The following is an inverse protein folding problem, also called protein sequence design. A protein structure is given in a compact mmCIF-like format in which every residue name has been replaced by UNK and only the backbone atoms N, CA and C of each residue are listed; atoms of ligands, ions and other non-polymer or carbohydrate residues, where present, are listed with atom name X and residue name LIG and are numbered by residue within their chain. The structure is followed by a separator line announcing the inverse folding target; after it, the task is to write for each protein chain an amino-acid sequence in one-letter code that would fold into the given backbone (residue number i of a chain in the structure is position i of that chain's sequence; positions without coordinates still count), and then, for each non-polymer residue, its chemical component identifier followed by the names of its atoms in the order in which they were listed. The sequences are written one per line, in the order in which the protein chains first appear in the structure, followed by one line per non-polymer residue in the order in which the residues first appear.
data_IF_059363258763
#
_entry.id   IF_059363258763
#
_cell.length_a   1.000
_cell.length_b   1.000
_cell.length_c   1.000
_cell.angle_alpha   90.00
_cell.angle_beta   90.00
_cell.angle_gamma   90.00
#
_symmetry.space_group_name_H-M   'P 1'
#
loop_
_entity.id
_entity.type
_entity.pdbx_description
1 polymer ?
#
# COMPACT_ATOMS: atom_id res chain seq x y z
N UNK A 1 5.57 14.40 -0.93
CA UNK A 1 4.48 13.21 -0.81
C UNK A 1 4.00 13.06 0.66
N UNK A 2 2.95 12.59 0.34
CA UNK A 2 1.75 12.25 2.01
C UNK A 2 1.83 10.65 2.53
N UNK A 3 3.01 10.88 3.75
CA UNK A 3 2.66 9.24 3.92
C UNK A 3 1.56 9.38 5.81
N UNK A 4 1.03 8.13 5.37
CA UNK A 4 -0.19 7.77 6.23
C UNK A 4 0.13 6.55 6.88
N UNK A 5 0.78 6.84 8.07
CA UNK A 5 1.40 4.94 8.87
C UNK A 5 1.24 5.39 10.50
N UNK A 6 0.67 4.12 11.18
CA UNK A 6 0.41 4.32 12.37
C UNK A 6 1.58 3.92 13.09
N UNK A 7 2.53 3.56 12.15
CA UNK A 7 3.92 2.40 13.20
C UNK A 7 5.07 4.21 12.79
N UNK A 8 5.47 4.54 13.93
CA UNK A 8 6.35 5.65 14.03
C UNK A 8 7.70 4.96 13.03
N UNK A 9 8.22 3.95 13.31
CA UNK A 9 9.41 3.21 12.95
C UNK A 9 9.65 3.30 11.48
N UNK A 10 8.42 2.67 10.56
CA UNK A 10 8.13 2.71 9.11
C UNK A 10 7.83 4.17 8.58
N UNK A 11 6.86 4.88 9.45
CA UNK A 11 6.61 6.16 9.03
C UNK A 11 7.94 6.95 8.98
N UNK A 12 8.73 6.83 9.93
CA UNK A 12 10.01 7.69 9.81
C UNK A 12 11.23 6.93 8.27
N UNK A 13 11.02 5.90 7.87
CA UNK A 13 11.71 5.28 7.00
C UNK A 13 11.44 5.27 5.39
N UNK A 14 10.21 5.37 5.98
CA UNK A 14 9.26 6.15 4.38
C UNK A 14 9.28 7.57 3.80
N UNK A 15 9.13 8.44 5.02
CA UNK A 15 9.42 9.97 4.64
C UNK A 15 10.73 9.80 4.57
N UNK A 16 11.62 9.13 4.71
CA UNK A 16 13.42 9.91 4.67
C UNK A 16 13.21 9.00 3.01
N UNK A 17 12.99 8.53 2.22
CA UNK A 17 12.99 7.86 0.86
C UNK A 17 11.99 8.41 -0.08
N UNK A 18 10.55 8.94 0.19
CA UNK A 18 9.53 9.60 -0.44
C UNK A 18 9.91 10.88 -0.63
N UNK A 19 9.88 11.32 -1.74
CA UNK A 19 10.13 13.01 -2.92
C UNK A 19 9.16 13.68 -1.70
N UNK A 20 9.44 14.85 -0.66
CA UNK A 20 9.17 15.69 0.18
C UNK A 20 8.17 16.46 -0.28
N UNK A 21 8.91 17.28 -1.67
CA UNK A 21 8.23 18.13 -2.95
C UNK A 21 7.25 17.35 -4.01
N UNK A 22 6.05 17.53 -3.92
CA UNK A 22 5.06 17.06 -4.63
C UNK A 22 3.63 16.36 -4.42
N UNK A 23 2.77 15.62 -4.70
CA UNK A 23 1.49 15.65 -5.03
C UNK A 23 1.82 13.87 -4.63
N UNK A 24 1.49 13.02 -4.12
CA UNK A 24 1.42 11.62 -3.89
C UNK A 24 1.29 11.11 -2.76
N UNK A 25 0.45 9.70 -2.62
CA UNK A 25 0.19 8.94 -1.13
C UNK A 25 1.43 7.93 -0.63
N UNK A 26 1.64 7.51 0.05
CA UNK A 26 2.12 6.05 0.83
C UNK A 26 1.06 6.01 1.75
N UNK A 27 0.32 5.05 1.80
CA UNK A 27 -0.96 5.03 2.62
C UNK A 27 -0.19 3.21 3.57
N UNK A 28 -0.26 3.28 4.62
CA UNK A 28 -0.09 1.64 5.57
C UNK A 28 -1.04 1.67 6.02
N UNK A 29 -2.03 0.08 5.77
CA UNK A 29 -2.89 -0.29 6.14
C UNK A 29 -2.71 -0.41 8.08
N UNK A 30 -3.64 -0.11 8.53
CA UNK A 30 -4.05 -0.66 9.90
C UNK A 30 -4.25 -2.06 9.99
N UNK A 31 -3.54 -2.33 11.38
CA UNK A 31 -3.94 -3.94 11.97
C UNK A 31 -3.62 -3.84 13.29
N UNK A 32 -4.09 -5.10 13.71
CA UNK A 32 -5.53 -5.90 13.57
C UNK A 32 -6.60 -4.97 14.06
N UNK A 33 -7.49 -5.10 12.51
CA UNK A 33 -9.01 -4.46 12.77
C UNK A 33 -9.60 -5.42 13.45
N UNK A 34 -10.43 -4.96 15.00
CA UNK A 34 -11.70 -5.46 15.62
C UNK A 34 -12.89 -5.29 15.34
N UNK A 35 -13.29 -4.58 14.41
CA UNK A 35 -14.67 -4.26 13.84
C UNK A 35 -14.70 -3.82 12.35
N UNK A 36 -16.20 -4.11 11.95
CA UNK A 36 -16.78 -3.68 10.91
C UNK A 36 -16.26 -1.55 10.94
N UNK A 37 -16.96 -1.26 11.92
CA UNK A 37 -16.57 0.56 12.10
C UNK A 37 -14.95 0.89 11.56
N UNK A 38 -14.33 -0.05 12.43
CA UNK A 38 -12.96 0.39 12.27
C UNK A 38 -12.45 0.07 10.28
N UNK A 39 -13.21 -1.26 10.05
CA UNK A 39 -12.67 -1.66 8.59
C UNK A 39 -13.28 -0.09 7.45
N UNK A 40 -14.58 0.48 8.01
CA UNK A 40 -15.04 1.30 7.17
C UNK A 40 -14.36 2.51 7.52
N UNK A 41 -14.10 2.54 8.55
CA UNK A 41 -13.37 3.90 8.91
C UNK A 41 -12.13 3.94 7.79
N UNK A 42 -10.75 3.07 8.07
CA UNK A 42 -9.93 2.62 7.29
C UNK A 42 -9.96 3.05 5.96
N UNK A 43 -11.06 2.33 5.59
CA UNK A 43 -11.44 2.69 3.18
C UNK A 43 -12.09 3.76 3.39
N UNK A 44 -12.65 4.67 4.40
CA UNK A 44 -13.05 6.08 4.23
C UNK A 44 -11.88 7.00 3.88
N UNK A 45 -10.85 6.73 5.45
CA UNK A 45 -9.51 7.14 5.09
C UNK A 45 -9.05 7.26 4.25
N UNK A 46 -8.50 5.71 3.54
CA UNK A 46 -7.30 6.03 2.52
C UNK A 46 -8.50 6.63 1.39
N UNK A 47 -9.87 6.25 1.13
CA UNK A 47 -10.66 7.03 -0.14
C UNK A 47 -10.25 8.52 -0.11
N UNK A 48 -10.62 8.84 0.86
CA UNK A 48 -10.31 10.61 1.42
C UNK A 48 -8.93 11.15 1.62
N UNK A 49 -7.84 10.25 1.29
CA UNK A 49 -6.68 10.79 1.31
C UNK A 49 -6.08 10.33 -0.44
N UNK A 50 -6.58 9.68 -0.55
CA UNK A 50 -6.60 9.06 -2.10
C UNK A 50 -6.98 10.14 -3.55
N UNK A 51 -7.99 10.46 -3.37
CA UNK A 51 -8.84 11.86 -3.68
C UNK A 51 -7.76 13.18 -4.18
N UNK A 52 -7.48 13.59 -3.48
CA UNK A 52 -7.09 14.70 -3.83
C UNK A 52 -5.69 14.45 -4.68
N UNK A 53 -4.95 13.29 -4.39
CA UNK A 53 -3.70 12.76 -5.64
C UNK A 53 -3.78 12.75 -6.40
N UNK A 54 -5.24 12.09 -6.65
CA UNK A 54 -5.83 11.33 -7.90
C UNK A 54 -6.26 12.80 -8.64
N UNK A 55 -6.23 14.06 -8.46
CA UNK A 55 -7.03 15.21 -8.41
C UNK A 55 -5.70 16.33 -9.67
N UNK A 56 -4.13 15.82 -8.36
CA UNK A 56 -3.27 16.40 -8.80
C UNK A 56 -1.97 15.76 -9.54
N UNK A 57 -2.91 14.32 -10.39
CA UNK A 57 -2.16 13.33 -11.10
C UNK A 57 -0.71 12.54 -9.93
N UNK A 58 -0.63 12.65 -9.05
CA UNK A 58 0.27 12.19 -7.75
C UNK A 58 0.39 10.44 -7.76
N UNK A 59 1.22 10.30 -7.55
CA UNK A 59 1.67 8.53 -7.48
C UNK A 59 1.28 8.15 -5.98
N UNK A 60 0.19 6.53 -6.19
CA UNK A 60 -0.71 6.13 -5.10
C UNK A 60 0.25 4.86 -4.65
N UNK A 61 0.57 4.54 -3.50
CA UNK A 61 1.24 3.67 -3.06
C UNK A 61 0.45 2.59 -1.66
N UNK A 62 -0.34 1.68 -1.36
CA UNK A 62 -0.55 1.27 -0.51
C UNK A 62 0.70 -0.20 -0.15
N UNK A 63 0.28 -0.29 0.93
CA UNK A 63 0.86 -1.15 2.08
C UNK A 63 0.25 -1.70 3.16
N UNK A 64 0.44 -3.32 2.81
CA UNK A 64 -0.48 -3.96 3.56
C UNK A 64 0.43 -5.10 4.03
N UNK A 65 0.24 -6.22 4.43
CA UNK A 65 0.40 -7.69 5.05
C UNK A 65 0.37 -8.50 4.00
N UNK A 66 1.00 -8.99 3.79
CA UNK A 66 1.13 -10.60 2.86
C UNK A 66 -0.05 -11.59 3.41
N UNK A 67 -0.10 -11.46 4.77
CA UNK A 67 -0.49 -12.17 4.90
C UNK A 67 -2.34 -11.88 5.04
N UNK A 68 -2.46 -10.64 4.90
CA UNK A 68 -3.80 -10.37 4.59
C UNK A 68 -3.99 -9.99 3.43
N UNK A 69 -3.35 -9.84 2.66
CA UNK A 69 -3.46 -9.87 0.80
C UNK A 69 -3.76 -11.11 0.69
N UNK A 70 -3.06 -12.40 0.90
CA UNK A 70 -3.97 -13.65 0.81
C UNK A 70 -4.66 -14.22 1.77
N UNK A 71 -5.76 -13.70 2.30
CA UNK A 71 -6.12 -14.02 3.01
C UNK A 71 -5.91 -15.24 4.42
N UNK A 72 -5.16 -14.81 4.68
CA UNK A 72 -4.23 -15.91 5.89
C UNK A 72 -4.42 -14.83 7.31
N UNK A 73 -4.35 -13.65 7.22
CA UNK A 73 -4.45 -12.61 8.69
C UNK A 73 -6.00 -12.98 9.24
N UNK A 74 -6.52 -11.98 10.24
CA UNK A 74 -8.23 -11.87 10.39
C UNK A 74 -8.67 -10.99 9.04
N UNK A 75 -10.10 -11.53 8.86
CA UNK A 75 -10.78 -11.54 7.77
C UNK A 75 -11.10 -9.95 7.26
N UNK A 76 -11.24 -9.18 8.61
CA UNK A 76 -11.21 -7.65 8.18
C UNK A 76 -10.04 -6.98 7.87
N UNK A 77 -8.94 -7.17 8.47
CA UNK A 77 -7.40 -6.64 7.41
C UNK A 77 -7.48 -6.87 6.24
N UNK A 78 -8.03 -8.76 6.12
CA UNK A 78 -7.69 -8.89 4.41
C UNK A 78 -8.99 -8.31 3.80
N UNK A 79 -10.00 -7.94 4.30
CA UNK A 79 -11.25 -7.28 3.83
C UNK A 79 -10.43 -5.98 3.41
N UNK A 80 -9.38 -4.92 3.56
CA UNK A 80 -9.09 -3.91 3.77
C UNK A 80 -7.90 -4.14 2.91
N UNK A 81 -6.80 -4.93 3.04
CA UNK A 81 -5.88 -5.21 2.02
C UNK A 81 -6.39 -5.64 0.21
N UNK A 82 -7.63 -6.16 -0.07
CA UNK A 82 -8.32 -6.74 -1.06
C UNK A 82 -9.29 -5.42 -1.71
N UNK A 83 -9.68 -4.55 -0.47
CA UNK A 83 -10.41 -3.26 -1.56
C UNK A 83 -9.14 -2.16 -1.75
N UNK A 84 -7.95 -2.16 -0.77
CA UNK A 84 -6.72 -1.41 -1.25
C UNK A 84 -6.02 -2.01 -2.46
N UNK A 85 -5.86 -3.29 -2.79
CA UNK A 85 -5.35 -3.90 -3.94
C UNK A 85 -6.53 -3.43 -5.29
N UNK A 86 -7.93 -3.90 -5.02
CA UNK A 86 -8.79 -3.16 -6.36
C UNK A 86 -8.76 -1.96 -6.47
N UNK A 87 -9.11 -1.33 -5.47
CA UNK A 87 -8.41 0.17 -5.56
C UNK A 87 -7.14 1.13 -6.34
N UNK A 88 -6.33 0.24 -6.22
CA UNK A 88 -4.95 0.51 -6.97
C UNK A 88 -5.43 0.24 -8.54
N UNK A 89 -5.65 -0.88 -8.60
CA UNK A 89 -6.17 -1.68 -9.93
C UNK A 89 -6.99 -0.64 -10.72
N UNK A 90 -8.51 -0.15 -9.48
CA UNK A 90 -9.32 1.00 -10.88
C UNK A 90 -8.47 1.62 -10.88
N UNK A 91 -7.80 2.21 -10.24
CA UNK A 91 -6.74 3.96 -10.28
C UNK A 91 -5.93 3.31 -11.51
N UNK A 92 -5.10 2.46 -11.80
CA UNK A 92 -3.78 2.49 -13.11
C UNK A 92 -4.71 2.36 -14.12
N UNK A 93 -6.17 2.23 -13.95
CA UNK A 93 -6.97 1.36 -15.22
C UNK A 93 -7.38 2.72 -15.62
N UNK A 94 -8.20 3.74 -14.62
CA UNK A 94 -8.79 4.84 -14.92
C UNK A 94 -7.83 5.84 -15.33
N UNK A 95 -6.27 5.91 -14.68
CA UNK A 95 -5.70 6.92 -14.98
C UNK A 95 -4.75 6.66 -16.05
N UNK A 96 -4.54 5.59 -16.81
CA UNK A 96 -3.69 4.74 -17.75
C UNK A 96 -3.30 5.63 -18.60
N UNK A 97 -4.30 6.64 -19.25
CA UNK A 97 -4.71 7.99 -20.01
C UNK A 97 -3.54 9.25 -19.69
N UNK A 98 -2.89 9.50 -18.23
CA UNK A 98 -2.43 10.61 -18.24
C UNK A 98 -1.67 10.12 -17.05
N UNK A 99 -1.07 8.59 -17.71
CA UNK A 99 0.19 8.45 -16.99
C UNK A 99 0.25 8.11 -15.41
N UNK A 100 -1.09 7.92 -14.88
CA UNK A 100 -1.59 7.40 -13.38
C UNK A 100 -0.67 6.78 -13.03
N UNK A 101 -0.14 6.83 -11.68
CA UNK A 101 0.58 5.11 -10.98
C UNK A 101 -0.20 4.88 -9.55
N UNK A 102 -0.45 4.11 -9.12
CA UNK A 102 -1.04 3.38 -7.96
C UNK A 102 -0.61 1.36 -7.98
N UNK A 103 -0.05 1.58 -7.04
CA UNK A 103 0.07 0.12 -6.73
C UNK A 103 0.22 -0.35 -5.54
N UNK A 104 0.82 -1.45 -5.01
CA UNK A 104 0.25 -1.99 -3.52
C UNK A 104 1.91 -2.53 -3.22
N UNK A 105 2.28 -2.64 -2.32
CA UNK A 105 3.57 -3.25 -1.29
C UNK A 105 2.97 -4.16 -0.53
N UNK A 106 2.88 -5.79 -0.51
CA UNK A 106 2.60 -6.45 0.43
C UNK A 106 3.45 -6.80 0.86
N UNK A 107 3.99 -6.76 2.56
CA UNK A 107 5.13 -7.03 3.35
C UNK A 107 4.54 -8.37 4.28
N UNK A 108 5.93 -9.28 3.78
CA UNK A 108 5.73 -10.06 4.96
C UNK A 108 6.47 -9.99 6.12
N UNK A 109 6.09 -10.99 6.92
CA UNK A 109 6.71 -11.50 8.48
C UNK A 109 8.53 -11.60 8.42
N UNK A 110 8.99 -10.49 9.38
CA UNK A 110 9.97 -10.38 9.43
C UNK A 110 11.09 -9.21 8.51
N UNK A 111 10.16 -8.59 7.69
CA UNK A 111 10.91 -7.96 6.60
C UNK A 111 11.02 -6.52 7.41
N UNK A 112 12.46 -5.97 7.81
CA UNK A 112 13.00 -4.28 8.43
C UNK A 112 11.98 -3.01 7.74
N UNK A 113 11.42 -2.23 7.95
CA UNK A 113 11.22 -0.85 7.54
C UNK A 113 12.36 -0.44 6.33
N UNK A 114 13.33 -0.35 6.75
CA UNK A 114 14.26 -0.05 5.82
C UNK A 114 14.28 -0.67 4.81
N UNK A 115 13.61 -1.32 4.41
CA UNK A 115 13.39 -2.53 3.26
C UNK A 115 12.15 -1.99 2.69
N UNK A 116 11.10 -1.91 3.75
CA UNK A 116 9.85 -1.60 2.83
C UNK A 116 10.16 -0.13 2.42
N UNK A 117 10.76 0.90 2.92
CA UNK A 117 10.99 2.39 2.45
C UNK A 117 11.59 2.06 1.01
N UNK A 118 12.42 1.13 0.99
CA UNK A 118 13.81 0.92 -0.14
C UNK A 118 13.08 0.38 -1.31
N UNK A 119 11.85 -0.46 -0.98
CA UNK A 119 10.73 -0.77 -2.43
C UNK A 119 9.70 0.51 -2.64
N UNK A 120 9.48 1.20 -1.84
CA UNK A 120 8.32 2.17 -2.25
C UNK A 120 9.07 3.00 -2.93
N UNK A 121 10.86 3.39 -2.59
CA UNK A 121 11.28 4.40 -3.65
C UNK A 121 11.56 4.07 -5.13
N UNK A 122 11.93 2.45 -4.91
CA UNK A 122 11.97 1.70 -5.93
C UNK A 122 11.15 1.59 -7.13
N UNK A 123 9.77 1.64 -6.51
CA UNK A 123 8.34 1.38 -7.09
C UNK A 123 7.68 3.18 -7.55
N UNK A 124 7.81 4.21 -6.65
CA UNK A 124 7.88 4.93 -7.33
C UNK A 124 8.83 5.89 -8.40
N UNK A 125 9.97 5.73 -8.32
CA UNK A 125 11.25 5.97 -9.22
C UNK A 125 10.91 5.28 -10.69
N UNK A 126 10.78 3.88 -10.57
CA UNK A 126 10.55 3.03 -11.42
C UNK A 126 9.18 2.86 -12.16
N UNK A 127 8.24 3.22 -11.75
CA UNK A 127 6.60 3.21 -12.01
C UNK A 127 6.50 1.32 -12.09
N UNK A 128 7.43 0.41 -11.54
CA UNK A 128 6.97 -0.67 -11.88
C UNK A 128 5.49 -1.48 -10.91
N UNK A 129 5.34 -2.38 -11.75
CA UNK A 129 4.04 -3.18 -10.82
C UNK A 129 2.69 -2.01 -10.52
N UNK A 130 2.27 -1.28 -11.73
CA UNK A 130 1.28 -0.39 -11.52
C UNK A 130 -0.27 -1.41 -11.64
N UNK A 131 -1.07 -1.25 -10.89
CA UNK A 131 -2.04 -1.91 -10.62
C UNK A 131 -2.25 -3.32 -10.02
N UNK A 132 -0.68 -3.42 -9.73
CA UNK A 132 -0.14 -5.13 -9.08
C UNK A 132 0.53 -5.13 -7.86
N UNK A 133 0.08 -5.83 -7.05
CA UNK A 133 1.02 -5.95 -5.72
C UNK A 133 2.47 -6.74 -6.03
N UNK A 134 3.40 -5.50 -5.45
CA UNK A 134 4.55 -6.40 -5.42
C UNK A 134 5.52 -6.86 -3.49
N UNK A 135 5.37 -7.97 -3.61
CA UNK A 135 5.59 -9.21 -2.62
C UNK A 135 7.14 -8.83 -2.45
N UNK A 136 6.95 -8.14 -1.25
CA UNK A 136 8.06 -8.12 -0.57
C UNK A 136 8.29 -9.04 0.91
N UNK A 137 8.81 -10.31 0.69
CA UNK A 137 9.05 -11.35 1.53
C UNK A 137 9.03 -12.88 1.35
N UNK A 138 8.65 -13.97 1.91
CA UNK A 138 8.93 -15.52 0.88
C UNK A 138 7.50 -16.09 1.50
N UNK A 139 6.63 -15.29 2.12
CA UNK A 139 5.16 -16.45 2.54
C UNK A 139 3.98 -16.13 1.35
N UNK A 140 4.56 -15.32 0.17
CA UNK A 140 4.11 -16.05 -1.15
C UNK A 140 4.28 -17.36 -1.72
N UNK A 141 5.19 -17.86 -1.09
CA UNK A 141 5.94 -19.18 -1.72
C UNK A 141 5.01 -20.15 -1.02
N UNK A 142 4.32 -20.05 0.29
CA UNK A 142 3.84 -20.69 1.18
C UNK A 142 3.08 -22.61 0.83
N UNK A 143 3.11 -22.38 -0.07
CA UNK A 143 2.68 -24.06 -1.01
C UNK A 143 3.50 -24.74 -1.57
N UNK A 144 4.74 -23.75 -1.90
CA UNK A 144 5.57 -24.75 -2.69
C UNK A 144 6.78 -25.00 -2.51
N UNK A 145 7.34 -25.05 -0.69
CA UNK A 145 8.22 -25.11 -0.01
C UNK A 145 7.64 -25.77 1.12
N UNK A 146 8.83 -26.93 0.88
CA UNK A 146 8.44 -28.34 2.03
C UNK A 146 8.64 -27.97 3.21
#
# INVERSE_FOLDING_TARGET
MRVRCADPGLATALAAVVPDEGAGLVFVADGPLATWDDTEAELAEVFRLTQPEVVENGPILYVVTTSALLGRAAPLDSAVADGLLAGARALAFERARFDGYASVIAVGDGVDDARVAEAAKNLLTTRASNGQPFMLGSEHLGAALP
#
